data_IF_688077810087
#
_entry.id   IF_688077810087
#
_cell.length_a   1.000
_cell.length_b   1.000
_cell.length_c   1.000
_cell.angle_alpha   90.00
_cell.angle_beta   90.00
_cell.angle_gamma   90.00
#
_symmetry.space_group_name_H-M   'P 1'
#
loop_
_entity.id
_entity.type
_entity.pdbx_description
1 polymer ?
#
# COMPACT_ATOMS: atom_id res chain seq x y z
N UNK A 1 16.40 -16.41 -9.66
CA UNK A 1 15.58 -15.77 -8.57
C UNK A 1 14.26 -16.32 -8.61
N UNK A 2 13.64 -16.54 -7.61
CA UNK A 2 12.15 -17.01 -7.79
C UNK A 2 11.07 -15.74 -7.75
N UNK A 3 11.63 -14.42 -7.86
CA UNK A 3 10.56 -13.33 -7.74
C UNK A 3 11.17 -12.49 -8.99
N UNK A 4 11.48 -13.15 -9.93
CA UNK A 4 12.08 -12.62 -11.39
C UNK A 4 11.42 -13.21 -12.53
N UNK A 5 10.78 -13.39 -13.54
CA UNK A 5 10.24 -13.63 -14.85
C UNK A 5 11.27 -15.04 -15.52
N UNK A 6 10.75 -15.98 -15.30
CA UNK A 6 11.03 -17.01 -16.31
C UNK A 6 11.50 -17.28 -17.90
N UNK A 7 12.82 -16.60 -18.00
CA UNK A 7 13.29 -16.48 -19.02
C UNK A 7 12.72 -15.04 -20.18
N UNK A 8 13.04 -14.86 -21.36
CA UNK A 8 12.74 -13.50 -21.66
C UNK A 8 11.60 -13.55 -22.60
N UNK A 9 11.06 -15.07 -22.83
CA UNK A 9 9.52 -14.40 -23.32
C UNK A 9 9.19 -13.96 -22.94
N UNK A 10 8.31 -14.07 -21.63
CA UNK A 10 7.09 -12.72 -21.43
C UNK A 10 7.57 -11.00 -21.04
N UNK A 11 8.99 -10.97 -21.27
CA UNK A 11 9.27 -9.85 -21.25
C UNK A 11 9.07 -9.29 -22.82
N UNK A 12 9.77 -10.29 -23.40
CA UNK A 12 9.93 -9.74 -25.29
C UNK A 12 8.16 -10.00 -25.61
N UNK A 13 7.44 -10.66 -25.09
CA UNK A 13 6.16 -10.49 -25.51
C UNK A 13 5.02 -8.83 -24.92
N UNK A 14 5.80 -8.89 -23.91
CA UNK A 14 5.09 -7.24 -23.33
C UNK A 14 5.92 -6.63 -23.44
N UNK A 15 6.94 -6.12 -24.40
CA UNK A 15 7.53 -5.06 -25.38
C UNK A 15 7.08 -4.86 -26.58
N UNK A 16 6.54 -6.35 -27.70
CA UNK A 16 5.63 -6.18 -28.24
C UNK A 16 4.25 -5.50 -28.28
N UNK A 17 3.29 -6.27 -26.92
CA UNK A 17 2.22 -5.30 -26.51
C UNK A 17 2.31 -3.81 -26.67
N UNK A 18 3.42 -3.14 -25.92
CA UNK A 18 3.41 -1.95 -25.67
C UNK A 18 3.59 -1.36 -27.26
N UNK A 19 4.84 -1.72 -28.03
CA UNK A 19 4.82 -0.94 -28.94
C UNK A 19 3.35 -1.08 -30.05
N UNK A 20 2.12 -2.57 -30.29
CA UNK A 20 1.51 -2.17 -30.67
C UNK A 20 -0.12 -1.38 -29.70
N UNK A 21 0.86 -1.01 -28.61
CA UNK A 21 -0.48 -0.07 -27.63
C UNK A 21 -1.43 -1.28 -27.03
N UNK A 22 -1.33 -2.03 -26.89
CA UNK A 22 -2.15 -3.18 -26.26
C UNK A 22 -1.57 -3.64 -24.63
N UNK A 23 -3.04 -3.82 -24.23
CA UNK A 23 -2.51 -3.80 -22.75
C UNK A 23 -3.24 -5.16 -22.37
N UNK A 24 -2.64 -5.77 -21.24
CA UNK A 24 -2.99 -6.84 -20.44
C UNK A 24 -3.22 -6.83 -19.48
N UNK A 25 -4.37 -7.10 -18.60
CA UNK A 25 -5.51 -7.62 -17.40
C UNK A 25 -5.41 -9.27 -17.84
N UNK A 26 -4.97 -9.78 -16.59
CA UNK A 26 -4.78 -10.79 -16.08
C UNK A 26 -5.66 -11.57 -14.91
N UNK A 27 -6.85 -11.76 -15.00
CA UNK A 27 -7.71 -12.76 -13.89
C UNK A 27 -7.07 -14.11 -13.66
N UNK A 28 -6.55 -14.61 -12.62
CA UNK A 28 -5.59 -15.15 -12.32
C UNK A 28 -6.50 -16.30 -11.44
N UNK A 29 -6.92 -17.89 -11.32
CA UNK A 29 -7.70 -18.98 -10.32
C UNK A 29 -6.80 -19.69 -10.03
N UNK A 30 -5.54 -20.10 -9.59
CA UNK A 30 -4.84 -20.72 -8.92
C UNK A 30 -5.04 -21.20 -7.81
N UNK A 31 -4.99 -22.70 -8.35
CA UNK A 31 -5.47 -23.70 -6.78
C UNK A 31 -4.02 -24.39 -6.53
N UNK A 32 -2.72 -23.90 -7.20
CA UNK A 32 -1.57 -24.51 -6.55
C UNK A 32 -0.29 -23.31 -7.05
N UNK A 33 0.90 -23.78 -7.31
CA UNK A 33 1.94 -23.00 -7.97
C UNK A 33 1.57 -22.51 -9.00
N UNK A 34 1.37 -21.09 -9.46
CA UNK A 34 1.42 -20.79 -10.88
C UNK A 34 2.59 -19.96 -11.51
N UNK A 35 3.63 -19.56 -10.85
CA UNK A 35 4.55 -18.59 -10.86
C UNK A 35 4.27 -17.34 -11.72
N UNK A 36 3.65 -16.37 -10.62
CA UNK A 36 2.99 -15.14 -10.95
C UNK A 36 4.42 -14.08 -10.96
N UNK A 37 5.46 -14.61 -10.74
CA UNK A 37 6.36 -13.73 -10.74
C UNK A 37 6.60 -13.76 -12.41
N UNK A 38 6.21 -14.60 -13.23
CA UNK A 38 6.81 -15.00 -14.41
C UNK A 38 5.20 -14.48 -15.43
N UNK A 39 4.25 -14.79 -15.35
CA UNK A 39 2.79 -14.46 -16.00
C UNK A 39 2.45 -13.15 -15.59
N UNK A 40 3.32 -12.12 -14.67
CA UNK A 40 2.85 -10.93 -14.21
C UNK A 40 3.88 -9.87 -14.88
N UNK A 41 4.51 -10.70 -15.61
CA UNK A 41 5.50 -9.52 -16.37
C UNK A 41 5.05 -8.90 -17.56
N UNK A 42 4.21 -9.48 -18.30
CA UNK A 42 3.39 -9.12 -19.87
C UNK A 42 1.86 -7.72 -19.20
N UNK A 43 1.30 -7.94 -17.77
CA UNK A 43 0.58 -7.25 -17.39
C UNK A 43 1.74 -5.40 -16.83
N UNK A 44 2.84 -5.93 -15.89
CA UNK A 44 3.90 -5.13 -15.41
C UNK A 44 4.03 -4.11 -16.76
N UNK A 45 4.44 -4.37 -17.99
CA UNK A 45 5.44 -3.94 -18.70
C UNK A 45 4.17 -3.20 -19.57
N UNK A 46 2.89 -3.44 -19.80
CA UNK A 46 1.95 -2.67 -20.68
C UNK A 46 0.82 -2.22 -19.31
N UNK A 47 0.93 -2.03 -18.57
CA UNK A 47 0.61 -1.00 -17.44
C UNK A 47 -1.26 -1.46 -17.31
N UNK A 48 -1.04 -2.94 -17.23
CA UNK A 48 -2.20 -3.93 -17.02
C UNK A 48 -2.38 -3.80 -15.76
N UNK A 49 -3.03 -4.70 -15.52
CA UNK A 49 -3.65 -5.24 -13.84
C UNK A 49 -3.44 -6.63 -13.80
N UNK A 50 -3.40 -7.21 -12.26
CA UNK A 50 -3.56 -8.73 -12.25
C UNK A 50 -4.22 -8.87 -11.15
N UNK A 51 -5.49 -9.42 -11.31
CA UNK A 51 -6.62 -10.26 -10.18
C UNK A 51 -6.15 -11.77 -10.00
N UNK A 52 -6.11 -12.00 -8.66
CA UNK A 52 -5.47 -13.13 -8.09
C UNK A 52 -6.69 -13.45 -7.25
N UNK A 53 -7.52 -14.79 -7.48
CA UNK A 53 -8.70 -15.98 -6.42
C UNK A 53 -7.83 -16.94 -6.18
N UNK A 54 -7.11 -17.00 -5.36
CA UNK A 54 -6.63 -18.15 -4.43
C UNK A 54 -7.68 -19.45 -4.30
N UNK A 55 -7.80 -20.97 -4.64
CA UNK A 55 -8.68 -21.53 -4.76
C UNK A 55 -10.03 -21.49 -4.78
N UNK A 56 -10.10 -20.23 -6.12
CA UNK A 56 -11.40 -19.85 -6.37
C UNK A 56 -12.76 -21.46 -6.08
N UNK A 57 -13.69 -20.53 -5.43
CA UNK A 57 -14.82 -21.52 -5.46
C UNK A 57 -16.01 -20.70 -6.04
N UNK A 58 -16.54 -20.79 -6.94
CA UNK A 58 -17.83 -20.24 -7.61
C UNK A 58 -19.30 -19.79 -6.62
N UNK A 59 -18.97 -20.42 -5.87
CA UNK A 59 -19.98 -20.25 -5.21
C UNK A 59 -19.86 -19.34 -3.62
N UNK A 60 -18.60 -19.00 -3.62
CA UNK A 60 -18.16 -18.48 -2.09
C UNK A 60 -17.39 -17.07 -2.61
N UNK A 61 -16.66 -16.95 -4.07
CA UNK A 61 -16.13 -16.02 -4.59
C UNK A 61 -16.36 -15.68 -6.03
N UNK A 62 -17.63 -16.43 -6.75
CA UNK A 62 -18.23 -15.75 -8.09
C UNK A 62 -18.58 -14.17 -8.04
N UNK A 63 -19.06 -13.59 -7.05
CA UNK A 63 -19.67 -12.30 -7.11
C UNK A 63 -18.54 -11.40 -7.00
N UNK A 64 -17.57 -11.71 -6.47
CA UNK A 64 -15.60 -11.26 -5.84
C UNK A 64 -15.42 -10.94 -7.52
N UNK A 65 -15.15 -12.19 -8.44
CA UNK A 65 -14.74 -12.15 -9.93
C UNK A 65 -15.29 -11.52 -10.64
N UNK A 66 -16.96 -11.22 -10.38
CA UNK A 66 -18.32 -10.68 -11.23
C UNK A 66 -17.79 -9.36 -11.14
N UNK A 67 -17.82 -8.78 -9.61
CA UNK A 67 -17.85 -7.26 -9.43
C UNK A 67 -16.27 -6.60 -9.79
N UNK A 68 -14.76 -7.29 -9.58
CA UNK A 68 -13.78 -6.75 -10.46
C UNK A 68 -13.67 -7.00 -11.94
N UNK A 69 -14.48 -7.70 -12.43
CA UNK A 69 -14.72 -8.13 -13.72
C UNK A 69 -15.19 -7.08 -14.21
N UNK A 70 -16.52 -6.12 -14.10
CA UNK A 70 -17.20 -4.99 -14.26
C UNK A 70 -16.39 -3.79 -13.58
N UNK A 71 -15.72 -3.66 -12.90
CA UNK A 71 -14.78 -2.80 -12.60
C UNK A 71 -13.68 -2.58 -13.60
N UNK A 72 -12.98 -3.80 -13.84
CA UNK A 72 -11.85 -3.32 -14.58
C UNK A 72 -12.32 -3.40 -16.50
N UNK A 73 -13.15 -3.76 -16.84
CA UNK A 73 -13.84 -3.21 -18.33
C UNK A 73 -15.08 -1.86 -17.98
N UNK A 74 -15.60 -1.51 -17.09
CA UNK A 74 -16.02 -0.76 -16.71
C UNK A 74 -15.97 1.14 -16.78
N UNK A 75 -13.96 0.79 -16.04
CA UNK A 75 -13.32 1.89 -15.67
C UNK A 75 -12.67 2.89 -17.39
N UNK A 76 -12.83 4.11 -16.62
CA UNK A 76 -12.27 5.02 -18.01
C UNK A 76 -10.70 4.76 -18.50
N UNK A 77 -10.38 4.60 -19.57
CA UNK A 77 -9.05 3.89 -19.78
C UNK A 77 -8.82 5.22 -21.11
N UNK A 78 -7.46 5.75 -21.43
CA UNK A 78 -6.45 5.97 -22.35
C UNK A 78 -5.49 4.94 -22.73
N UNK A 79 -5.47 5.24 -24.16
CA UNK A 79 -4.32 4.22 -24.85
C UNK A 79 -3.26 4.67 -25.35
N UNK A 80 -2.30 3.97 -25.91
CA UNK A 80 -0.71 4.05 -26.13
C UNK A 80 -0.18 5.36 -25.39
N UNK A 81 -0.28 5.44 -24.29
CA UNK A 81 0.12 6.45 -24.03
C UNK A 81 2.07 6.60 -23.67
N UNK A 82 2.52 7.91 -23.64
CA UNK A 82 4.02 8.06 -23.45
C UNK A 82 3.93 9.40 -22.88
N UNK A 83 4.48 9.04 -21.32
CA UNK A 83 5.03 9.98 -20.31
C UNK A 83 6.48 10.31 -20.21
N UNK A 84 6.38 11.66 -20.23
CA UNK A 84 7.84 12.27 -19.92
C UNK A 84 7.58 13.55 -18.94
N UNK A 85 8.93 13.04 -17.98
CA UNK A 85 8.80 14.19 -16.96
C UNK A 85 10.23 14.87 -16.77
N UNK A 86 10.08 16.11 -17.21
CA UNK A 86 11.02 17.32 -17.23
C UNK A 86 10.76 18.19 -16.40
N UNK A 87 12.31 18.35 -16.03
CA UNK A 87 12.63 19.52 -14.86
C UNK A 87 13.61 20.71 -15.52
N UNK A 88 13.71 21.42 -14.42
CA UNK A 88 14.30 22.66 -14.68
C UNK A 88 15.52 22.45 -14.38
N UNK A 89 16.94 22.99 -14.95
CA UNK A 89 18.40 23.00 -14.60
C UNK A 89 18.52 22.81 -12.82
N UNK A 90 19.42 21.54 -12.78
CA UNK A 90 20.05 20.95 -11.44
C UNK A 90 19.14 20.01 -11.31
N UNK A 91 18.12 19.76 -11.49
CA UNK A 91 17.55 18.28 -11.12
C UNK A 91 17.55 17.72 -12.33
N UNK A 92 17.47 16.20 -12.38
CA UNK A 92 16.73 15.02 -13.63
C UNK A 92 15.90 14.19 -12.91
N UNK A 93 15.07 13.40 -12.94
CA UNK A 93 14.48 11.87 -13.23
C UNK A 93 15.32 10.99 -13.57
N UNK A 94 15.97 9.99 -12.47
CA UNK A 94 17.59 9.31 -12.62
C UNK A 94 16.81 7.97 -12.97
N UNK A 95 15.55 7.83 -11.67
CA UNK A 95 14.72 5.93 -11.27
C UNK A 95 13.64 6.28 -11.67
N UNK A 96 12.89 5.06 -12.17
CA UNK A 96 10.85 5.39 -12.12
C UNK A 96 10.63 3.95 -12.14
N UNK A 97 9.38 3.97 -11.10
CA UNK A 97 9.23 3.07 -10.51
C UNK A 97 7.19 2.79 -10.52
N UNK A 98 6.59 1.72 -11.47
CA UNK A 98 5.67 1.48 -11.89
C UNK A 98 5.03 0.33 -12.69
N UNK A 99 4.30 -0.26 -13.02
CA UNK A 99 3.95 -0.66 -14.27
C UNK A 99 3.66 -0.64 -15.29
N UNK A 100 5.17 -0.34 -15.80
CA UNK A 100 4.94 0.74 -17.14
C UNK A 100 6.42 -0.11 -17.95
N UNK A 101 6.52 0.35 -19.37
CA UNK A 101 7.67 -0.09 -19.81
C UNK A 101 8.31 1.15 -20.08
N UNK A 102 9.81 1.16 -19.81
CA UNK A 102 10.83 2.30 -19.87
C UNK A 102 12.23 1.69 -21.13
N UNK A 103 12.02 1.76 -22.09
CA UNK A 103 12.52 1.29 -22.90
C UNK A 103 13.80 2.27 -23.24
N UNK A 104 13.78 3.29 -22.57
CA UNK A 104 15.49 4.65 -22.49
C UNK A 104 14.93 5.45 -21.37
N UNK A 105 16.13 6.23 -20.92
CA UNK A 105 16.03 7.11 -19.37
C UNK A 105 15.09 8.31 -19.33
N UNK A 106 14.31 8.24 -20.35
CA UNK A 106 13.44 9.69 -20.06
C UNK A 106 11.72 9.43 -20.68
N UNK A 107 11.57 8.34 -21.30
CA UNK A 107 10.29 8.12 -21.63
C UNK A 107 9.51 6.89 -21.32
N UNK A 108 8.00 6.82 -20.54
CA UNK A 108 7.58 6.08 -20.08
C UNK A 108 6.66 5.57 -20.89
N UNK A 109 6.50 4.80 -21.06
CA UNK A 109 5.05 4.12 -22.20
C UNK A 109 4.31 2.81 -21.50
N UNK A 110 3.53 3.22 -20.96
CA UNK A 110 1.83 3.05 -20.66
C UNK A 110 0.90 2.36 -22.01
N UNK A 111 0.78 1.39 -22.14
CA UNK A 111 -0.17 0.48 -23.20
C UNK A 111 -1.57 1.07 -22.88
N UNK A 112 -2.15 1.29 -21.77
CA UNK A 112 -3.20 1.60 -21.09
C UNK A 112 -2.89 2.63 -20.25
N UNK A 113 -3.90 3.90 -19.61
CA UNK A 113 -3.41 4.08 -18.03
C UNK A 113 -4.88 4.50 -17.98
N UNK A 114 -5.18 4.37 -16.90
CA UNK A 114 -6.13 4.40 -15.95
C UNK A 114 -6.23 5.43 -14.92
N UNK A 115 -7.25 6.02 -14.16
CA UNK A 115 -7.31 6.52 -13.09
C UNK A 115 -6.48 6.56 -11.62
N UNK A 116 -6.23 5.46 -11.55
CA UNK A 116 -5.40 4.60 -10.38
C UNK A 116 -3.87 3.83 -10.39
N UNK A 117 -3.31 4.09 -12.00
CA UNK A 117 -2.06 4.25 -12.73
C UNK A 117 -1.16 5.51 -11.76
N UNK A 118 -0.42 4.93 -11.11
CA UNK A 118 0.77 5.71 -10.43
C UNK A 118 1.94 4.87 -11.01
N UNK A 119 2.95 6.66 -11.54
CA UNK A 119 4.03 6.53 -11.36
C UNK A 119 5.23 7.07 -10.18
N UNK A 120 5.98 6.84 -9.18
CA UNK A 120 7.09 7.43 -8.34
C UNK A 120 8.25 7.74 -9.39
N UNK A 121 8.77 8.48 -9.08
CA UNK A 121 10.24 9.32 -10.19
C UNK A 121 11.05 9.68 -8.53
N UNK A 122 12.12 8.76 -8.57
CA UNK A 122 13.64 9.37 -8.20
C UNK A 122 13.79 11.19 -8.93
N UNK A 123 14.17 12.05 -7.95
CA UNK A 123 15.05 13.23 -8.44
C UNK A 123 16.37 12.95 -8.08
N UNK A 124 17.15 13.31 -8.76
CA UNK A 124 18.89 13.56 -8.48
C UNK A 124 19.27 14.96 -8.19
N UNK A 125 20.43 15.54 -8.18
CA UNK A 125 20.79 16.39 -8.12
C UNK A 125 21.94 16.44 -9.82
N UNK A 126 21.95 17.16 -10.37
CA UNK A 126 22.62 16.84 -11.64
C UNK A 126 23.18 18.43 -11.77
N UNK A 127 23.21 19.58 -10.89
CA UNK A 127 24.04 20.57 -10.25
C UNK A 127 23.44 21.18 -9.02
N UNK A 128 24.50 22.52 -9.09
CA UNK A 128 24.00 23.27 -7.36
C UNK A 128 22.79 24.07 -8.40
N UNK A 129 21.67 23.92 -7.00
CA UNK A 129 20.73 24.60 -6.86
C UNK A 129 20.72 26.04 -6.37
N UNK A 130 20.41 27.10 -6.77
CA UNK A 130 20.37 28.39 -5.86
C UNK A 130 19.49 28.26 -5.00
N UNK A 131 19.79 28.83 -3.33
CA UNK A 131 18.99 28.81 -2.93
C UNK A 131 17.49 29.68 -2.20
N UNK A 132 16.70 29.30 -2.43
CA UNK A 132 15.36 30.21 -1.80
C UNK A 132 14.95 30.31 -3.67
N UNK A 133 15.47 29.65 -5.23
CA UNK A 133 14.66 29.64 -5.81
C UNK A 133 13.78 28.35 -6.37
N UNK A 134 13.54 28.40 -7.66
CA UNK A 134 12.37 27.83 -7.89
C UNK A 134 12.97 26.68 -8.95
N UNK A 135 12.63 24.92 -8.29
CA UNK A 135 12.77 23.91 -9.45
C UNK A 135 11.48 23.76 -9.91
N UNK A 136 11.38 23.11 -11.02
CA UNK A 136 10.20 23.54 -11.81
C UNK A 136 10.02 21.88 -12.23
N UNK A 137 8.83 20.75 -12.24
CA UNK A 137 8.75 19.55 -12.64
C UNK A 137 7.46 19.54 -13.66
N UNK A 138 7.62 19.16 -14.78
CA UNK A 138 6.83 19.24 -16.15
C UNK A 138 6.52 17.48 -16.32
N UNK A 139 5.24 16.58 -15.70
CA UNK A 139 4.85 15.51 -16.50
C UNK A 139 4.12 15.98 -17.78
N UNK A 140 4.26 15.23 -18.80
CA UNK A 140 3.39 15.85 -19.93
C UNK A 140 3.22 14.21 -20.35
N UNK A 141 1.70 13.83 -20.61
CA UNK A 141 1.33 12.77 -20.82
C UNK A 141 0.49 12.58 -22.34
N UNK A 142 0.99 12.15 -23.06
CA UNK A 142 0.52 11.92 -24.74
C UNK A 142 -0.50 10.96 -25.00
N UNK A 143 -1.29 10.58 -24.98
CA UNK A 143 -2.14 9.39 -25.07
C UNK A 143 -3.28 9.57 -26.31
N UNK A 144 -3.77 8.22 -26.20
CA UNK A 144 -4.87 8.55 -27.23
C UNK A 144 -6.64 8.07 -26.29
N UNK A 145 -7.48 8.93 -26.56
CA UNK A 145 -8.73 8.07 -25.65
C UNK A 145 -9.49 7.45 -26.53
N UNK A 146 -10.42 6.61 -25.35
CA UNK A 146 -11.45 5.83 -26.20
C UNK A 146 -11.90 6.32 -27.23
N UNK A 147 -12.56 7.54 -27.57
CA UNK A 147 -12.91 8.61 -28.74
C UNK A 147 -11.98 8.59 -29.65
N UNK A 148 -10.97 8.07 -29.57
CA UNK A 148 -9.70 8.31 -30.84
C UNK A 148 -8.93 8.87 -31.16
N UNK A 149 -9.60 10.25 -30.09
CA UNK A 149 -8.21 11.39 -30.09
C UNK A 149 -7.03 11.46 -29.36
N UNK A 150 -6.08 11.92 -30.00
CA UNK A 150 -4.33 12.31 -29.47
C UNK A 150 -5.07 13.72 -28.56
N UNK A 151 -4.50 13.23 -27.42
CA UNK A 151 -4.18 14.38 -26.21
C UNK A 151 -3.50 14.51 -25.81
N UNK A 152 -3.06 15.70 -25.08
CA UNK A 152 -2.04 15.55 -24.25
C UNK A 152 -2.44 15.95 -22.49
N UNK A 153 -1.83 15.57 -21.44
CA UNK A 153 -2.04 15.78 -19.82
C UNK A 153 -0.93 16.73 -19.83
N UNK A 154 -1.07 17.43 -18.73
CA UNK A 154 0.29 18.48 -18.58
C UNK A 154 0.06 18.59 -17.05
N UNK A 155 0.91 18.40 -15.97
CA UNK A 155 0.85 18.46 -14.60
C UNK A 155 2.01 19.17 -14.30
N UNK A 156 1.90 20.91 -14.01
CA UNK A 156 3.17 21.51 -13.51
C UNK A 156 3.28 21.63 -11.66
N UNK A 157 4.50 21.48 -11.32
CA UNK A 157 4.77 21.42 -10.19
C UNK A 157 5.87 22.47 -10.14
N UNK A 158 6.22 23.37 -9.14
CA UNK A 158 7.30 24.36 -8.31
C UNK A 158 7.51 24.14 -7.10
N UNK A 159 8.55 24.03 -6.77
CA UNK A 159 9.12 23.78 -5.70
C UNK A 159 10.48 24.56 -5.32
N UNK A 160 10.29 25.04 -3.91
CA UNK A 160 11.45 25.93 -3.40
C UNK A 160 12.12 24.94 -2.70
N UNK A 161 13.70 25.92 -3.45
CA UNK A 161 14.79 25.42 -2.82
C UNK A 161 15.25 25.88 -1.71
N UNK A 162 16.01 25.34 -0.77
CA UNK A 162 16.58 25.21 0.68
C UNK A 162 17.64 25.28 0.73
N UNK A 163 18.99 25.33 0.84
CA UNK A 163 20.47 24.88 1.93
C UNK A 163 19.89 24.60 3.47
N UNK A 164 18.65 25.04 3.74
CA UNK A 164 18.60 24.45 5.11
C UNK A 164 17.84 23.32 5.55
N UNK A 165 18.34 22.24 6.07
CA UNK A 165 18.56 21.07 6.49
C UNK A 165 17.36 21.26 7.42
N UNK A 166 17.07 21.84 8.42
CA UNK A 166 15.57 21.61 9.44
C UNK A 166 14.43 21.82 8.15
N UNK A 167 14.60 22.93 7.57
CA UNK A 167 13.45 23.15 6.59
C UNK A 167 13.26 21.99 6.07
N UNK A 168 14.23 21.61 5.08
CA UNK A 168 13.60 19.80 4.32
C UNK A 168 13.19 19.10 5.32
N UNK A 169 13.37 18.88 6.69
CA UNK A 169 12.70 17.83 7.84
C UNK A 169 10.95 18.60 7.90
N UNK A 170 10.70 19.98 7.58
CA UNK A 170 10.01 20.45 8.05
C UNK A 170 8.86 20.16 7.17
N UNK A 171 9.22 19.87 5.65
CA UNK A 171 8.46 19.96 4.69
C UNK A 171 8.08 18.34 4.05
N UNK A 172 8.87 17.30 4.88
CA UNK A 172 9.13 16.57 4.40
C UNK A 172 7.72 15.51 4.33
N UNK A 173 7.29 15.00 3.52
CA UNK A 173 5.99 13.92 3.50
C UNK A 173 6.38 12.63 3.47
N UNK A 174 5.88 12.43 4.61
CA UNK A 174 6.16 10.76 4.94
C UNK A 174 5.59 9.99 4.17
N UNK A 175 4.32 9.94 3.75
CA UNK A 175 3.71 9.23 2.93
C UNK A 175 4.38 8.69 1.59
N UNK A 176 4.55 9.94 1.17
CA UNK A 176 5.31 9.55 -0.62
C UNK A 176 6.81 9.09 -0.27
N UNK A 177 7.12 9.62 0.94
CA UNK A 177 8.57 8.99 1.52
C UNK A 177 8.40 7.10 1.12
N UNK A 178 7.59 6.51 1.96
CA UNK A 178 7.20 5.44 2.46
C UNK A 178 6.68 4.71 0.99
N UNK A 179 5.92 5.38 0.04
CA UNK A 179 5.47 5.19 -1.06
C UNK A 179 6.92 4.47 -1.71
N UNK A 180 8.08 5.54 -1.94
CA UNK A 180 8.98 5.34 -3.07
C UNK A 180 9.76 4.45 -2.23
N UNK A 181 9.99 4.00 -0.92
CA UNK A 181 11.03 3.56 0.03
C UNK A 181 10.77 1.84 -0.26
N UNK A 182 9.17 1.71 -0.27
CA UNK A 182 8.40 0.81 -0.60
C UNK A 182 9.00 -0.05 -1.73
N UNK A 183 8.81 0.60 -3.26
CA UNK A 183 8.65 0.30 -4.42
C UNK A 183 10.23 0.45 -4.64
N UNK A 184 11.21 1.14 -3.82
CA UNK A 184 12.54 0.62 -4.19
C UNK A 184 13.43 -0.75 -3.39
N UNK A 185 12.57 -0.87 -2.36
CA UNK A 185 12.82 -2.01 -1.51
C UNK A 185 12.66 -3.41 -1.74
N UNK A 186 11.15 -3.07 -2.75
CA UNK A 186 10.74 -5.02 -3.30
C UNK A 186 11.71 -5.17 -4.45
N UNK A 187 11.84 -3.78 -5.43
CA UNK A 187 12.81 -3.94 -6.27
C UNK A 187 14.39 -4.96 -6.04
N UNK A 188 14.81 -4.34 -4.66
CA UNK A 188 16.04 -4.71 -4.16
C UNK A 188 15.68 -6.37 -4.10
N UNK A 189 14.45 -6.82 -4.08
CA UNK A 189 14.60 -7.91 -2.99
C UNK A 189 14.53 -8.82 -4.46
N UNK A 190 14.15 -8.53 -5.70
CA UNK A 190 13.98 -9.42 -6.76
C UNK A 190 15.73 -9.54 -7.41
N UNK A 191 16.96 -8.70 -7.22
CA UNK A 191 18.37 -9.39 -7.14
C UNK A 191 19.45 -9.22 -5.79
N UNK A 192 18.58 -8.92 -4.82
CA UNK A 192 19.78 -8.90 -3.36
C UNK A 192 19.33 -9.71 -2.19
N UNK A 193 20.35 -10.12 -1.74
CA UNK A 193 19.39 -11.18 -0.06
C UNK A 193 18.69 -10.16 0.31
N UNK A 194 17.49 -11.07 0.96
CA UNK A 194 16.43 -10.72 1.97
C UNK A 194 17.18 -10.28 3.16
N UNK A 195 18.14 -10.35 3.57
CA UNK A 195 18.53 -10.11 5.39
C UNK A 195 19.09 -8.56 4.60
N UNK A 196 20.13 -8.65 3.55
CA UNK A 196 20.70 -7.59 3.13
C UNK A 196 19.82 -6.28 2.65
N UNK A 197 18.36 -6.42 2.37
CA UNK A 197 17.61 -5.64 1.87
C UNK A 197 16.77 -5.34 3.21
N UNK A 198 16.72 -6.26 4.43
CA UNK A 198 16.33 -5.57 5.78
C UNK A 198 16.86 -4.90 6.72
N UNK A 199 18.18 -5.00 6.65
CA UNK A 199 19.50 -3.95 7.20
C UNK A 199 19.51 -2.77 6.73
N UNK A 200 19.52 -2.83 5.19
CA UNK A 200 19.54 -0.96 4.19
C UNK A 200 18.18 -0.52 5.14
N UNK A 201 16.77 -1.50 4.70
CA UNK A 201 15.73 -0.11 5.62
C UNK A 201 16.34 0.36 6.80
N UNK A 202 16.72 -0.57 7.72
CA UNK A 202 16.76 -0.20 9.42
C UNK A 202 17.98 0.60 9.09
N UNK A 203 18.96 0.91 8.02
CA UNK A 203 20.34 1.50 8.66
C UNK A 203 19.78 2.91 8.20
N UNK A 204 18.75 3.05 6.67
CA UNK A 204 17.83 3.91 6.30
C UNK A 204 17.63 4.75 7.25
N UNK A 205 16.46 4.08 7.75
CA UNK A 205 15.57 4.88 9.01
C UNK A 205 17.09 5.35 10.20
N UNK A 206 17.52 4.84 10.41
CA UNK A 206 19.08 5.08 11.70
C UNK A 206 19.64 6.56 11.17
N UNK A 207 20.13 5.90 9.56
CA UNK A 207 20.87 6.96 9.41
C UNK A 207 20.16 8.88 9.09
N UNK A 208 18.80 8.63 9.09
CA UNK A 208 18.08 10.19 8.52
C UNK A 208 17.49 10.42 9.76
N UNK A 209 17.63 9.59 11.01
CA UNK A 209 17.02 10.03 12.14
C UNK A 209 18.55 10.70 12.97
N UNK A 210 20.01 10.18 12.62
CA UNK A 210 20.58 10.56 13.12
C UNK A 210 21.15 12.19 12.18
N UNK A 211 20.80 12.20 11.23
CA UNK A 211 20.82 13.00 10.81
C UNK A 211 20.30 14.80 11.05
N UNK A 212 18.85 13.96 11.27
CA UNK A 212 17.78 15.27 12.14
C UNK A 212 18.36 15.70 13.33
N UNK A 213 19.17 14.58 14.32
CA UNK A 213 19.48 14.86 15.62
C UNK A 213 21.24 15.91 15.38
N UNK A 214 21.87 15.23 14.29
CA UNK A 214 22.90 16.34 14.26
C UNK A 214 22.50 17.53 13.84
N UNK A 215 22.04 17.81 12.92
CA UNK A 215 21.91 19.83 12.04
C UNK A 215 20.53 19.83 13.13
N UNK A 216 19.20 19.32 13.36
CA UNK A 216 18.16 20.10 13.63
C UNK A 216 17.82 20.18 15.34
N UNK A 217 18.28 18.79 15.94
CA UNK A 217 18.28 19.45 16.87
C UNK A 217 19.09 19.96 18.10
N UNK A 218 19.80 20.72 17.41
CA UNK A 218 20.89 21.86 18.32
C UNK A 218 20.61 23.28 18.40
N UNK A 219 19.16 23.82 17.49
CA UNK A 219 18.88 24.38 17.22
C UNK A 219 18.36 25.48 18.08
N UNK A 220 18.27 26.77 18.20
CA UNK A 220 17.77 27.76 19.21
C UNK A 220 16.33 27.61 19.68
N UNK A 221 15.50 26.75 19.11
CA UNK A 221 14.21 26.46 19.68
C UNK A 221 14.10 25.03 20.45
N UNK A 222 15.21 24.55 20.43
CA UNK A 222 15.15 22.75 21.10
C UNK A 222 16.07 22.92 22.13
N UNK A 223 15.74 23.53 23.62
CA UNK A 223 16.29 23.81 24.62
C UNK A 223 16.07 22.43 25.24
N UNK A 224 16.66 21.68 25.24
CA UNK A 224 16.46 20.60 26.44
C UNK A 224 16.71 19.04 26.19
N UNK A 225 16.55 18.76 24.98
CA UNK A 225 16.52 17.33 24.56
C UNK A 225 17.90 16.33 24.85
N UNK A 226 17.37 15.30 26.34
CA UNK A 226 19.18 14.74 26.97
C UNK A 226 19.77 14.03 25.55
N UNK A 227 20.81 14.16 25.92
CA UNK A 227 21.79 12.90 25.04
C UNK A 227 20.97 11.13 24.39
N UNK A 228 20.71 11.18 25.89
CA UNK A 228 19.97 9.62 25.60
C UNK A 228 18.50 9.84 24.71
N UNK A 229 18.05 10.50 24.73
CA UNK A 229 16.75 10.84 23.64
C UNK A 229 16.49 10.46 22.20
N UNK A 230 15.79 9.82 22.04
CA UNK A 230 15.43 9.77 20.35
C UNK A 230 14.28 10.87 20.06
N UNK A 231 15.05 11.78 19.10
CA UNK A 231 14.49 13.30 18.73
C UNK A 231 13.96 12.51 17.66
N UNK A 232 12.72 12.79 16.87
CA UNK A 232 12.06 12.86 15.76
C UNK A 232 11.71 13.86 14.90
N UNK A 233 11.78 14.14 14.09
CA UNK A 233 11.33 15.02 12.96
C UNK A 233 9.23 15.44 13.05
N UNK A 234 8.44 16.04 13.51
CA UNK A 234 7.46 16.07 13.49
C UNK A 234 6.79 15.57 12.52
N UNK A 235 7.21 15.79 10.76
CA UNK A 235 6.24 15.37 10.02
C UNK A 235 6.91 13.68 9.73
N UNK A 236 7.70 13.37 10.21
CA UNK A 236 8.35 12.01 10.07
C UNK A 236 8.21 11.24 11.40
N UNK A 237 7.78 11.36 12.52
CA UNK A 237 7.43 10.79 13.88
C UNK A 237 7.23 9.54 13.94
N UNK A 238 6.59 9.11 12.62
CA UNK A 238 6.03 7.91 12.13
C UNK A 238 6.78 6.75 11.21
N UNK A 239 7.75 7.96 10.82
CA UNK A 239 8.73 6.98 9.84
C UNK A 239 9.23 5.54 10.49
N UNK A 240 9.60 5.69 12.13
CA UNK A 240 10.08 4.05 12.51
C UNK A 240 9.43 3.17 12.34
N UNK A 241 8.38 3.62 12.90
CA UNK A 241 6.85 2.74 12.52
C UNK A 241 6.71 1.55 10.97
N UNK A 242 6.24 2.92 10.24
CA UNK A 242 6.13 2.95 8.71
C UNK A 242 7.04 2.24 7.95
N UNK A 243 8.26 1.97 8.48
CA UNK A 243 9.59 1.44 8.43
C UNK A 243 9.23 0.15 8.71
N UNK A 244 9.04 -0.32 10.02
CA UNK A 244 8.91 -1.84 10.56
C UNK A 244 7.56 -2.34 9.80
N UNK A 245 6.98 -1.54 9.99
CA UNK A 245 5.32 -1.97 8.99
C UNK A 245 5.76 -2.52 7.71
N UNK A 246 6.61 -1.87 6.86
CA UNK A 246 6.52 -2.41 5.00
C UNK A 246 7.44 -3.48 5.56
N UNK A 247 8.66 -3.87 6.46
CA UNK A 247 9.23 -4.97 6.51
C UNK A 247 7.84 -6.12 7.00
N UNK A 248 7.53 -6.02 8.14
CA UNK A 248 6.17 -6.93 7.83
C UNK A 248 5.36 -7.49 7.08
N UNK A 249 5.21 -6.48 6.51
CA UNK A 249 4.28 -6.71 5.07
C UNK A 249 4.99 -8.64 4.26
N UNK A 250 3.77 -9.15 3.53
CA UNK A 250 3.69 -10.36 3.22
C UNK A 250 4.81 -10.31 1.80
N UNK A 251 5.06 -9.34 1.34
CA UNK A 251 6.36 -9.54 0.33
C UNK A 251 7.74 -9.27 0.77
N UNK A 252 8.14 -8.99 1.53
CA UNK A 252 9.07 -9.30 2.57
C UNK A 252 9.47 -10.26 3.80
N UNK A 253 8.25 -10.84 4.28
CA UNK A 253 8.50 -12.02 4.95
C UNK A 253 9.33 -13.39 4.34
N UNK A 254 9.89 -13.78 5.52
CA UNK A 254 10.34 -15.05 4.94
C UNK A 254 9.32 -16.12 4.20
N UNK A 255 9.71 -17.11 3.27
CA UNK A 255 9.26 -17.83 2.57
C UNK A 255 8.53 -18.94 3.23
N UNK A 256 8.41 -19.51 4.63
CA UNK A 256 7.64 -19.73 5.63
C UNK A 256 6.34 -19.90 6.00
N UNK A 257 5.96 -18.72 5.87
CA UNK A 257 4.93 -18.43 6.30
C UNK A 257 4.02 -17.31 4.67
N UNK A 258 4.43 -17.09 3.86
CA UNK A 258 3.63 -16.52 2.71
C UNK A 258 3.88 -17.56 1.04
N UNK A 259 3.45 -17.80 0.24
CA UNK A 259 3.51 -18.60 -0.62
C UNK A 259 4.55 -17.72 -2.18
N UNK A 260 5.54 -17.88 -2.68
CA UNK A 260 6.49 -17.66 -3.45
C UNK A 260 5.25 -16.54 -4.33
N UNK A 261 3.96 -17.03 -5.10
CA UNK A 261 3.40 -15.92 -5.71
C UNK A 261 2.33 -15.08 -5.01
N UNK A 262 1.96 -15.20 -4.04
CA UNK A 262 1.86 -14.03 -2.68
C UNK A 262 2.15 -13.02 -2.82
N UNK A 263 4.06 -13.41 -2.65
CA UNK A 263 4.83 -12.21 -2.50
C UNK A 263 4.98 -11.68 -4.04
N UNK A 264 5.04 -11.95 -5.01
CA UNK A 264 4.87 -11.72 -6.33
C UNK A 264 3.84 -10.99 -6.75
N UNK A 265 2.78 -11.28 -6.33
CA UNK A 265 1.30 -10.72 -6.33
C UNK A 265 1.77 -9.36 -5.56
N UNK A 266 2.02 -9.16 -4.64
CA UNK A 266 1.58 -8.14 -3.31
C UNK A 266 2.96 -7.06 -4.05
N UNK A 267 4.27 -7.66 -4.75
CA UNK A 267 4.97 -6.72 -5.38
C UNK A 267 4.76 -6.01 -6.07
N UNK A 268 3.83 -6.51 -7.36
CA UNK A 268 3.05 -6.20 -8.52
C UNK A 268 2.15 -5.11 -7.90
N UNK A 269 1.35 -5.26 -6.99
CA UNK A 269 0.12 -4.59 -6.67
C UNK A 269 0.76 -3.22 -6.32
N UNK A 270 1.94 -2.95 -5.04
CA UNK A 270 2.50 -2.19 -4.08
C UNK A 270 3.75 -1.26 -5.69
N UNK A 271 4.08 -1.39 -6.61
CA UNK A 271 4.65 -1.33 -7.87
C UNK A 271 4.22 -0.27 -8.13
N UNK A 272 2.85 -0.45 -8.48
CA UNK A 272 1.55 0.57 -9.53
C UNK A 272 0.70 1.15 -8.42
N UNK A 273 0.79 1.42 -7.40
CA UNK A 273 0.41 1.84 -6.23
C UNK A 273 0.28 3.31 -5.95
N UNK A 274 -0.50 4.25 -5.62
CA UNK A 274 -0.29 5.71 -5.41
C UNK A 274 0.51 5.39 -3.79
N UNK A 275 0.49 7.03 -3.57
CA UNK A 275 0.54 7.02 -2.05
C UNK A 275 -0.78 6.87 -0.86
N UNK A 276 -1.97 6.60 -1.14
CA UNK A 276 -2.99 6.70 0.01
C UNK A 276 -2.93 5.16 -0.02
N UNK A 277 -3.16 4.50 -1.15
CA UNK A 277 -3.03 2.65 -1.30
C UNK A 277 -1.75 2.52 -0.55
N UNK A 278 -0.98 2.82 -1.16
CA UNK A 278 0.62 2.07 -0.35
C UNK A 278 0.16 2.43 1.20
N UNK A 279 -0.23 3.32 1.42
CA UNK A 279 -0.27 3.58 3.07
C UNK A 279 -0.99 3.00 3.50
N UNK A 280 -1.96 2.53 3.10
CA UNK A 280 -3.40 1.78 3.76
C UNK A 280 -2.68 0.23 3.70
N UNK A 281 -1.78 -0.03 2.69
CA UNK A 281 -0.56 -1.52 2.43
C UNK A 281 -0.19 -1.73 3.86
N UNK A 282 0.44 -1.09 3.96
CA UNK A 282 1.55 -0.62 5.14
C UNK A 282 1.08 -0.72 6.55
N UNK A 283 0.33 0.48 7.01
CA UNK A 283 -0.50 0.73 7.86
C UNK A 283 -1.99 0.65 8.08
N UNK A 284 -3.00 -0.56 7.99
CA UNK A 284 -4.14 -0.62 7.72
C UNK A 284 -5.14 0.43 8.73
N UNK A 285 -5.93 0.46 8.47
CA UNK A 285 -6.99 1.18 9.20
C UNK A 285 -7.89 0.28 10.03
N UNK A 286 -7.94 0.52 11.64
CA UNK A 286 -8.84 -0.59 12.23
C UNK A 286 -9.87 0.48 12.83
N UNK A 287 -10.97 -0.11 12.60
CA UNK A 287 -12.40 1.10 12.85
C UNK A 287 -13.25 0.07 13.92
N UNK A 288 -13.60 0.53 15.06
CA UNK A 288 -14.34 -0.05 15.98
C UNK A 288 -16.18 -0.19 15.55
N UNK A 289 -16.65 -0.73 14.79
CA UNK A 289 -18.20 -0.60 14.11
C UNK A 289 -19.40 -1.26 14.92
N UNK A 290 -18.96 -1.77 16.59
CA UNK A 290 -19.96 -2.26 17.40
C UNK A 290 -21.07 -0.98 17.72
N UNK A 291 -20.29 0.29 17.80
CA UNK A 291 -21.38 1.55 17.97
C UNK A 291 -21.23 2.52 16.90
N UNK A 292 -21.50 1.73 15.77
CA UNK A 292 -21.68 2.52 14.75
C UNK A 292 -22.96 3.39 14.79
N UNK A 293 -23.22 4.70 14.24
CA UNK A 293 -24.21 5.87 14.68
C UNK A 293 -23.63 6.55 13.34
N UNK A 294 -25.25 7.19 12.68
CA UNK A 294 -24.85 8.64 11.85
C UNK A 294 -24.84 9.50 12.69
N UNK A 295 -24.04 10.60 12.04
CA UNK A 295 -24.13 11.85 12.71
C UNK A 295 -25.62 12.88 12.13
N UNK A 296 -25.76 14.06 13.18
CA UNK A 296 -26.72 14.65 12.89
C UNK A 296 -27.39 14.82 10.91
N UNK A 297 -26.67 14.46 10.55
CA UNK A 297 -27.55 14.97 9.02
C UNK A 297 -27.58 13.57 8.14
N UNK A 298 -27.84 12.46 9.23
CA UNK A 298 -28.01 10.77 8.80
C UNK A 298 -27.29 10.07 7.78
N UNK A 299 -26.18 10.59 7.66
CA UNK A 299 -24.73 10.28 7.34
C UNK A 299 -23.96 9.07 8.31
N UNK A 300 -23.44 8.39 7.79
CA UNK A 300 -22.48 7.32 8.62
C UNK A 300 -21.30 7.45 7.62
N UNK A 301 -20.36 8.13 8.87
CA UNK A 301 -18.81 7.99 8.24
C UNK A 301 -17.96 6.64 9.23
N UNK A 302 -16.95 6.47 8.47
CA UNK A 302 -15.73 5.71 9.62
C UNK A 302 -15.83 6.21 10.13
N UNK A 303 -15.67 5.52 11.74
CA UNK A 303 -15.12 6.02 13.20
C UNK A 303 -14.32 6.30 13.18
N UNK A 304 -13.68 7.54 14.06
CA UNK A 304 -12.04 7.32 14.02
C UNK A 304 -11.22 5.75 14.29
N UNK A 305 -10.15 5.87 13.11
CA UNK A 305 -9.67 4.59 13.67
C UNK A 305 -8.78 4.34 14.74
N UNK A 306 -8.32 3.22 15.52
CA UNK A 306 -7.46 2.91 16.46
C UNK A 306 -6.47 2.56 15.93
N UNK A 307 -5.68 2.31 16.79
CA UNK A 307 -4.07 1.74 16.58
C UNK A 307 -4.12 -0.17 16.03
N UNK A 308 -3.72 0.04 15.57
CA UNK A 308 -3.21 -1.59 14.84
C UNK A 308 -2.50 -2.66 15.86
N UNK A 309 -3.33 -2.52 16.80
CA UNK A 309 -3.06 -3.44 17.92
C UNK A 309 -3.97 -4.06 18.98
N UNK A 310 -4.22 -5.51 18.88
CA UNK A 310 -4.37 -6.40 19.71
C UNK A 310 -5.11 -5.72 21.07
N UNK A 311 -4.03 -4.71 21.51
CA UNK A 311 -3.96 -4.42 22.95
C UNK A 311 -5.46 -3.19 23.08
N UNK A 312 -5.68 -2.73 21.65
CA UNK A 312 -6.89 -1.91 21.65
C UNK A 312 -8.35 -2.44 21.21
N UNK A 313 -8.31 -3.87 21.46
CA UNK A 313 -9.77 -4.84 20.63
C UNK A 313 -10.19 -5.37 21.92
N UNK A 314 -11.55 -5.02 22.25
CA UNK A 314 -12.19 -5.08 23.24
C UNK A 314 -13.01 -6.53 22.75
N UNK A 315 -13.34 -7.93 24.07
CA UNK A 315 -13.87 -9.19 23.72
C UNK A 315 -15.74 -8.28 22.92
N UNK A 316 -15.90 -7.84 23.46
CA UNK A 316 -17.15 -7.22 23.36
C UNK A 316 -17.61 -6.41 22.32
N UNK A 317 -16.34 -6.30 21.23
CA UNK A 317 -16.49 -5.29 20.01
C UNK A 317 -16.67 -5.90 19.06
N UNK A 318 -16.89 -5.40 17.44
CA UNK A 318 -16.62 -5.61 16.15
C UNK A 318 -15.80 -4.81 15.66
N UNK A 319 -14.95 -5.55 15.10
CA UNK A 319 -13.72 -4.18 14.02
C UNK A 319 -13.68 -4.48 12.89
N UNK A 320 -13.83 -3.50 11.97
CA UNK A 320 -13.10 -3.60 10.83
C UNK A 320 -12.04 -3.13 10.54
N UNK A 321 -11.23 -4.19 9.82
CA UNK A 321 -9.85 -3.82 9.14
C UNK A 321 -9.47 -3.74 7.76
N UNK A 322 -9.50 -2.54 7.43
CA UNK A 322 -8.80 -2.60 5.84
C UNK A 322 -7.56 -2.57 5.68
N UNK A 323 -7.16 -2.97 4.92
CA UNK A 323 -5.35 -2.85 4.68
C UNK A 323 -5.46 -2.99 3.24
N UNK A 324 -6.17 -1.65 2.62
CA UNK A 324 -5.98 -1.28 0.86
C UNK A 324 -6.46 -2.57 0.05
N UNK A 325 -6.32 -4.04 -0.02
CA UNK A 325 -6.80 -5.07 -0.80
C UNK A 325 -7.92 -6.06 -0.37
N UNK A 326 -7.93 -6.30 0.85
CA UNK A 326 -8.93 -6.89 1.36
C UNK A 326 -9.61 -5.78 2.84
N UNK A 327 -10.90 -6.20 3.22
CA UNK A 327 -11.14 -5.93 4.77
C UNK A 327 -11.79 -7.49 5.33
N UNK A 328 -11.50 -6.76 7.07
CA UNK A 328 -11.37 -8.34 7.81
C UNK A 328 -13.00 -7.54 8.73
N UNK A 329 -14.06 -8.26 8.95
CA UNK A 329 -14.61 -8.01 9.92
C UNK A 329 -14.82 -8.93 11.32
N UNK A 330 -13.95 -8.61 12.04
CA UNK A 330 -13.50 -9.25 13.11
C UNK A 330 -14.76 -9.44 14.27
N UNK A 331 -15.29 -10.13 14.89
CA UNK A 331 -16.22 -10.10 15.78
C UNK A 331 -15.70 -10.90 17.21
N UNK A 332 -16.30 -10.33 18.21
CA UNK A 332 -15.46 -10.38 19.65
C UNK A 332 -15.60 -11.77 20.25
N UNK A 333 -15.37 -12.07 21.60
CA UNK A 333 -15.70 -13.15 21.59
C UNK A 333 -17.43 -13.15 22.60
N UNK A 334 -17.47 -12.03 23.29
CA UNK A 334 -18.55 -11.54 23.84
C UNK A 334 -19.45 -10.14 23.09
N UNK A 335 -19.26 -10.75 22.20
CA UNK A 335 -19.89 -9.46 21.16
C UNK A 335 -21.42 -9.87 21.63
N UNK A 336 -22.56 -8.65 21.50
CA UNK A 336 -23.60 -8.56 21.99
C UNK A 336 -24.52 -9.70 20.98
N UNK A 337 -25.26 -10.94 21.52
CA UNK A 337 -26.24 -11.05 20.58
C UNK A 337 -27.66 -10.30 19.94
N UNK A 338 -27.54 -9.15 20.62
CA UNK A 338 -28.95 -8.42 19.83
C UNK A 338 -28.09 -7.86 18.39
N UNK A 339 -26.48 -7.17 18.44
CA UNK A 339 -25.51 -6.80 17.51
C UNK A 339 -25.95 -7.91 16.22
N UNK A 340 -25.48 -9.17 16.84
CA UNK A 340 -25.28 -10.23 15.81
C UNK A 340 -26.49 -10.59 14.48
N UNK A 341 -27.38 -10.52 15.32
CA UNK A 341 -28.89 -10.65 15.24
C UNK A 341 -29.44 -9.69 14.23
N UNK A 342 -28.76 -8.46 14.31
CA UNK A 342 -28.88 -7.19 13.58
C UNK A 342 -28.04 -7.05 12.40
N UNK A 343 -27.47 -7.44 12.58
CA UNK A 343 -26.31 -7.38 11.33
C UNK A 343 -26.04 -8.81 10.31
N UNK A 344 -26.82 -10.17 11.03
CA UNK A 344 -26.45 -11.23 10.08
C UNK A 344 -27.56 -12.47 10.64
N UNK A 345 -28.71 -11.64 10.79
CA UNK A 345 -30.12 -12.41 11.36
C UNK A 345 -29.63 -13.87 12.18
N UNK A 346 -28.93 -13.85 12.63
CA UNK A 346 -28.68 -15.45 13.50
C UNK A 346 -28.27 -14.12 15.18
N UNK A 347 -28.97 -15.45 16.36
CA UNK A 347 -28.84 -15.31 17.26
C UNK A 347 -27.44 -15.48 18.08
N UNK A 348 -26.39 -15.90 17.16
CA UNK A 348 -25.25 -16.17 17.97
C UNK A 348 -24.20 -16.37 16.54
N UNK A 349 -22.91 -15.98 16.36
CA UNK A 349 -21.93 -15.83 15.59
C UNK A 349 -21.67 -17.66 14.70
N UNK A 350 -21.95 -18.40 16.23
CA UNK A 350 -21.66 -20.23 15.70
C UNK A 350 -22.78 -20.80 14.45
N UNK A 351 -23.93 -19.60 14.43
CA UNK A 351 -24.83 -19.94 13.29
C UNK A 351 -25.06 -20.07 12.03
N UNK A 352 -23.33 -19.23 11.87
CA UNK A 352 -23.22 -18.81 10.49
C UNK A 352 -21.89 -19.46 10.02
N UNK A 353 -21.46 -19.67 9.02
CA UNK A 353 -19.91 -20.04 8.28
C UNK A 353 -19.37 -18.82 8.34
N UNK A 354 -18.57 -18.60 8.89
CA UNK A 354 -17.68 -17.21 8.40
C UNK A 354 -17.36 -16.75 6.71
N UNK A 355 -17.15 -18.17 6.28
CA UNK A 355 -16.23 -18.22 4.92
C UNK A 355 -17.37 -18.20 3.70
N UNK A 356 -18.39 -18.31 4.09
CA UNK A 356 -19.73 -18.44 2.99
C UNK A 356 -20.19 -17.16 3.08
N UNK A 357 -19.86 -16.09 3.74
CA UNK A 357 -20.39 -14.93 3.68
C UNK A 357 -19.61 -13.91 3.01
N UNK A 358 -19.84 -13.87 1.49
CA UNK A 358 -19.30 -12.88 0.95
C UNK A 358 -19.53 -11.09 0.64
N UNK A 359 -20.76 -11.26 1.53
CA UNK A 359 -20.65 -9.56 1.37
C UNK A 359 -21.82 -9.17 2.59
N UNK A 360 -21.83 -8.70 3.47
CA UNK A 360 -23.41 -7.79 4.64
C UNK A 360 -24.74 -8.36 4.56
N UNK A 361 -25.70 -8.87 5.11
CA UNK A 361 -26.85 -8.85 4.82
C UNK A 361 -27.51 -7.66 5.27
N UNK A 362 -28.28 -7.22 3.56
CA UNK A 362 -28.78 -6.03 3.79
C UNK A 362 -30.41 -5.80 4.56
N UNK A 363 -30.29 -5.71 5.96
CA UNK A 363 -31.55 -5.91 7.07
C UNK A 363 -31.92 -4.63 6.79
N UNK A 364 -33.45 -4.67 6.99
CA UNK A 364 -34.32 -3.79 7.61
C UNK A 364 -33.99 -3.46 8.85
N UNK A 365 -32.70 -2.73 9.30
CA UNK A 365 -32.48 -2.09 10.81
C UNK A 365 -31.55 -1.30 10.26
N UNK A 366 -30.87 -0.02 11.57
CA UNK A 366 -30.05 0.83 12.27
C UNK A 366 -28.82 0.23 11.40
N UNK A 367 -28.35 -0.76 12.49
CA UNK A 367 -27.26 -1.33 12.54
C UNK A 367 -26.92 -2.37 11.45
N UNK A 368 -27.79 -2.82 10.49
CA UNK A 368 -27.10 -3.63 9.39
C UNK A 368 -26.80 -2.11 8.31
N UNK A 369 -28.23 -1.17 8.24
CA UNK A 369 -27.71 -0.23 7.25
C UNK A 369 -26.81 0.22 7.37
N UNK A 370 -26.17 1.22 8.55
CA UNK A 370 -25.20 1.68 8.81
C UNK A 370 -23.85 1.04 8.26
N UNK A 371 -23.82 -0.57 8.89
CA UNK A 371 -22.93 -1.29 8.38
C UNK A 371 -22.04 -1.01 6.94
N UNK A 372 -23.36 -1.13 6.30
CA UNK A 372 -23.26 -1.50 5.15
C UNK A 372 -23.09 -0.92 4.15
N UNK A 373 -23.88 0.43 4.80
CA UNK A 373 -22.81 2.17 3.96
C UNK A 373 -21.83 2.04 4.10
N UNK A 374 -21.08 1.65 5.41
CA UNK A 374 -19.45 2.17 5.97
C UNK A 374 -18.99 1.06 4.45
N UNK A 375 -19.23 0.41 4.60
CA UNK A 375 -18.62 -1.18 3.62
C UNK A 375 -18.32 -0.33 2.47
N UNK A 376 -19.77 -0.47 2.00
CA UNK A 376 -19.54 0.17 0.36
C UNK A 376 -18.85 1.70 0.33
N UNK A 377 -19.18 2.56 1.10
CA UNK A 377 -18.02 3.38 1.22
C UNK A 377 -17.09 3.33 1.23
N UNK A 378 -16.04 2.29 1.88
CA UNK A 378 -14.90 1.93 2.27
C UNK A 378 -14.40 1.27 0.72
N UNK A 379 -15.36 0.62 -0.42
CA UNK A 379 -15.38 0.10 -1.29
C UNK A 379 -14.91 0.99 -2.66
N UNK A 380 -15.96 2.16 -2.31
CA UNK A 380 -15.80 3.26 -3.18
C UNK A 380 -14.17 4.06 -3.17
N UNK A 381 -13.82 3.94 -2.14
CA UNK A 381 -11.99 4.44 -1.97
C UNK A 381 -10.51 3.92 -2.36
N UNK A 382 -11.52 2.15 -2.75
CA UNK A 382 -9.96 1.37 -3.16
C UNK A 382 -10.55 1.60 -5.07
N UNK A 383 -9.20 1.12 -5.09
CA UNK A 383 -9.02 0.58 -7.09
C UNK A 383 -9.32 -0.69 -7.69
N UNK A 384 -9.80 -0.96 -6.33
CA UNK A 384 -10.38 -2.66 -7.09
C UNK A 384 -11.29 -2.72 -5.61
N UNK A 385 -12.48 -4.14 -6.05
CA UNK A 385 -13.42 -5.06 -5.01
C UNK A 385 -12.36 -5.13 -4.50
N UNK A 386 -12.83 -4.82 -2.50
CA UNK A 386 -12.07 -5.52 -1.35
C UNK A 386 -12.63 -6.89 -1.84
N UNK A 387 -12.30 -7.85 -1.16
CA UNK A 387 -13.19 -9.22 -0.36
C UNK A 387 -13.59 -8.60 1.17
N UNK A 388 -14.69 -9.21 1.21
CA UNK A 388 -15.05 -9.20 3.44
C UNK A 388 -14.36 -10.28 3.55
N UNK A 389 -13.88 -10.56 4.69
CA UNK A 389 -13.95 -11.61 5.67
C UNK A 389 -14.07 -11.66 6.92
N UNK A 390 -15.20 -12.55 7.41
CA UNK A 390 -16.02 -11.87 8.71
C UNK A 390 -14.81 -13.25 9.20
N UNK A 391 -14.41 -12.95 10.77
CA UNK A 391 -13.13 -13.87 11.34
C UNK A 391 -13.56 -13.34 12.82
N UNK A 392 -13.83 -14.84 13.91
CA UNK A 392 -13.91 -14.77 14.74
C UNK A 392 -12.60 -15.06 16.07
N UNK A 393 -12.72 -15.31 17.15
CA UNK A 393 -11.52 -15.91 17.92
C UNK A 393 -11.38 -17.18 17.49
N UNK A 394 -10.26 -17.75 17.13
CA UNK A 394 -9.99 -18.98 17.27
C UNK A 394 -10.09 -19.69 15.91
N UNK A 395 -10.94 -18.95 14.62
CA UNK A 395 -11.12 -19.16 13.84
C UNK A 395 -9.22 -19.39 12.83
N UNK A 396 -9.24 -19.89 11.65
CA UNK A 396 -7.80 -20.24 11.10
C UNK A 396 -7.48 -18.94 10.75
N UNK A 397 -8.63 -18.05 10.20
CA UNK A 397 -8.50 -16.72 9.69
C UNK A 397 -8.05 -15.46 10.34
N UNK A 398 -8.16 -16.14 12.21
CA UNK A 398 -7.44 -14.97 13.20
C UNK A 398 -6.17 -14.61 12.94
N UNK A 399 -5.32 -15.78 12.69
CA UNK A 399 -4.02 -15.70 12.26
C UNK A 399 -3.24 -14.57 11.31
N UNK A 400 -4.41 -14.81 10.22
CA UNK A 400 -4.67 -14.41 9.16
C UNK A 400 -4.49 -12.50 9.70
N UNK A 401 -5.63 -12.55 10.14
CA UNK A 401 -6.21 -11.42 10.69
C UNK A 401 -5.30 -10.47 11.79
N UNK A 402 -4.38 -11.29 12.64
CA UNK A 402 -3.32 -10.73 13.88
C UNK A 402 -2.26 -10.52 12.93
N UNK A 403 -2.15 -10.97 11.50
CA UNK A 403 -0.83 -10.37 11.13
C UNK A 403 -0.68 -8.91 10.77
N UNK A 404 -1.64 -8.16 10.58
CA UNK A 404 -2.24 -6.94 9.81
C UNK A 404 -2.16 -6.25 10.99
N UNK A 405 -2.23 -6.82 12.28
CA UNK A 405 -2.11 -5.86 13.49
C UNK A 405 -0.64 -5.25 13.70
N UNK A 406 -0.16 -4.95 13.11
CA UNK A 406 1.09 -4.51 12.49
C UNK A 406 2.21 -3.98 13.77
N UNK A 407 1.66 -3.37 14.99
CA UNK A 407 2.28 -2.65 15.99
C UNK A 407 2.54 -3.99 17.21
N UNK A 408 1.89 -4.97 16.73
CA UNK A 408 2.18 -6.75 17.40
C UNK A 408 3.04 -7.49 16.84
N UNK A 409 3.87 -8.13 17.76
CA UNK A 409 4.60 -9.56 17.45
C UNK A 409 3.47 -10.27 16.82
N UNK A 410 3.84 -10.64 15.84
CA UNK A 410 2.77 -11.69 14.73
C UNK A 410 3.71 -13.28 15.18
N UNK A 411 4.67 -13.19 15.12
CA UNK A 411 5.04 -14.57 15.44
C UNK A 411 6.28 -14.24 16.32
N UNK A 412 7.00 -15.57 16.76
CA UNK A 412 8.19 -15.67 18.08
C UNK A 412 9.40 -14.70 17.80
N UNK A 413 9.65 -14.33 16.56
CA UNK A 413 11.16 -14.20 15.71
C UNK A 413 10.54 -12.90 15.10
N UNK A 414 8.98 -12.67 15.35
CA UNK A 414 8.83 -10.77 14.89
C UNK A 414 9.01 -9.89 15.92
N UNK A 415 9.47 -8.52 15.99
CA UNK A 415 9.55 -7.44 16.98
C UNK A 415 8.23 -6.73 17.29
N UNK A 416 7.68 -6.43 18.16
CA UNK A 416 7.26 -5.26 18.37
C UNK A 416 7.45 -4.01 17.71
N UNK A 417 6.79 -3.00 17.65
CA UNK A 417 6.69 -1.65 17.43
C UNK A 417 7.88 -0.57 18.63
N UNK A 418 7.76 -1.28 20.03
CA UNK A 418 8.30 -0.77 20.99
C UNK A 418 9.51 -1.85 21.02
N UNK A 419 9.99 -2.45 20.61
CA UNK A 419 11.06 -3.03 20.36
C UNK A 419 11.65 -3.27 19.51
N UNK A 420 11.09 -2.63 18.64
CA UNK A 420 12.43 -1.84 16.95
C UNK A 420 12.79 -0.57 17.05
N UNK A 421 11.51 0.10 18.06
CA UNK A 421 11.77 1.73 18.32
C UNK A 421 13.04 1.89 19.32
N UNK A 422 13.21 0.49 20.00
CA UNK A 422 14.69 0.54 20.82
C UNK A 422 15.66 -0.11 20.11
N UNK A 423 15.18 -0.92 18.93
CA UNK A 423 16.81 -0.77 18.26
C UNK A 423 17.32 0.26 17.13
N UNK A 424 16.20 1.00 16.92
CA UNK A 424 16.36 1.92 16.15
C UNK A 424 17.38 3.19 16.92
N UNK A 425 17.08 3.45 18.25
CA UNK A 425 17.61 4.14 18.98
C UNK A 425 19.19 4.00 19.15
N UNK A 426 19.51 2.48 19.52
CA UNK A 426 20.55 2.15 19.33
C UNK A 426 21.38 2.52 18.14
N UNK A 427 20.79 2.01 16.91
CA UNK A 427 21.44 2.66 16.04
C UNK A 427 21.73 4.06 15.77
N UNK A 428 20.83 4.99 15.86
CA UNK A 428 20.67 6.16 16.20
C UNK A 428 22.04 6.64 17.04
N UNK A 429 22.30 5.92 18.21
CA UNK A 429 23.27 6.70 19.29
C UNK A 429 24.70 5.59 18.62
N UNK A 430 24.50 4.92 18.27
CA UNK A 430 25.97 5.05 17.84
C UNK A 430 26.38 5.23 16.48
N UNK A 431 25.44 5.80 15.96
CA UNK A 431 26.05 6.76 14.49
C UNK A 431 26.45 8.06 15.14
N UNK A 432 25.93 8.63 16.13
CA UNK A 432 26.05 10.18 16.86
C UNK A 432 27.25 9.79 17.80
N UNK A 433 28.07 8.99 18.05
CA UNK A 433 29.39 8.07 18.25
C UNK A 433 30.60 8.48 16.98
#
# INVERSE_FOLDING_TARGET
TLLTPAGDFYTGLGQLCVEAGCSVDLFLFPNSFVDVATLSEVPRLTAGRVYKYNCFQADLQGEHFLSDLAWAVSRPKALNAVMRVRTSAGIRPVEFFGNCHIPNTTDIELACVDPDAAVTLELRHDDKLQDNDLVFIQAACLYTSLSGQRRIRIHNLSLNTTSSIPEIFRIADLDTHMNWLGKFAMRALCSRAHQHVMDEMTSRAAHTLAAYRRHCSSGPGDVGASPGELVLPQNMKLFPLYVQCLMKTDAFLPADHVSIDERAWLMFLLNGMDVKQSNALFYPRLYPVHNLAPNFEGNVYPPPSIRCSYEYMQPEGAYILDNGINLFLWLGATLSADWIQAVFNVPSVRQFEPEKIYDLPRLPNETSRNLCHLVDQIHLEHSRHTRLFVVRPGDQMEGSFKRFLVEDRYSGNSVSYMEYLCHIHKEVFSLLR
#
